data_IF_393199198599
#
_entry.id   IF_393199198599
#
_cell.length_a   1.000
_cell.length_b   1.000
_cell.length_c   1.000
_cell.angle_alpha   90.00
_cell.angle_beta   90.00
_cell.angle_gamma   90.00
#
_symmetry.space_group_name_H-M   'P 1'
#
loop_
_entity.id
_entity.type
_entity.pdbx_description
1 polymer ?
#
# COMPACT_ATOMS: atom_id res chain seq x y z
N UNK A 1 17.64 -20.13 8.42
CA UNK A 1 16.30 -19.18 8.34
C UNK A 1 15.74 -19.34 7.35
N UNK A 2 14.15 -18.59 7.34
CA UNK A 2 13.37 -18.39 6.26
C UNK A 2 13.75 -17.30 5.48
N UNK A 3 13.33 -16.75 4.28
CA UNK A 3 12.84 -15.63 3.80
C UNK A 3 11.83 -15.68 2.99
N UNK A 4 11.34 -14.46 2.76
CA UNK A 4 10.17 -14.22 2.46
C UNK A 4 10.39 -13.22 0.94
N UNK A 5 10.14 -13.09 0.01
CA UNK A 5 9.90 -12.12 -0.86
C UNK A 5 8.53 -11.31 -1.23
N UNK A 6 8.41 -10.34 -1.40
CA UNK A 6 6.90 -9.84 -2.64
C UNK A 6 7.68 -9.51 -3.76
N UNK A 7 7.55 -9.45 -4.91
CA UNK A 7 7.91 -9.13 -5.80
C UNK A 7 6.63 -7.60 -6.79
N UNK A 8 6.91 -6.33 -5.63
CA UNK A 8 6.16 -5.54 -6.04
C UNK A 8 6.40 -4.86 -7.54
N UNK A 9 5.93 -4.34 -8.56
CA UNK A 9 5.91 -3.33 -9.53
C UNK A 9 7.06 -2.45 -9.38
N UNK A 10 7.13 -1.58 -8.49
CA UNK A 10 8.32 -0.51 -7.70
C UNK A 10 9.23 -0.92 -7.10
N UNK A 11 8.94 -1.80 -6.09
CA UNK A 11 9.69 -2.15 -5.17
C UNK A 11 9.85 -3.99 -5.06
N UNK A 12 10.82 -3.87 -4.27
CA UNK A 12 11.12 -6.02 -3.99
C UNK A 12 11.25 -5.81 -2.62
N UNK A 13 10.47 -6.06 -1.75
CA UNK A 13 10.57 -6.01 -0.42
C UNK A 13 10.90 -7.69 0.24
N UNK A 14 11.96 -8.17 1.24
CA UNK A 14 12.38 -9.21 1.49
C UNK A 14 12.36 -8.95 3.34
N UNK A 15 12.09 -10.17 3.63
CA UNK A 15 11.49 -10.52 5.17
C UNK A 15 12.56 -11.61 5.51
N UNK A 16 13.76 -11.94 6.30
CA UNK A 16 14.77 -12.45 6.77
C UNK A 16 14.25 -12.85 8.10
N UNK A 17 13.64 -14.25 8.34
CA UNK A 17 13.63 -14.53 9.94
C UNK A 17 14.68 -15.28 10.76
N UNK A 18 15.25 -14.95 11.38
CA UNK A 18 16.66 -15.40 11.93
C UNK A 18 16.05 -15.39 13.08
N UNK A 19 15.84 -16.81 13.61
CA UNK A 19 15.72 -17.71 15.14
C UNK A 19 14.89 -16.71 16.33
N UNK A 20 14.52 -15.50 16.16
CA UNK A 20 13.35 -14.92 16.74
C UNK A 20 13.43 -13.31 16.48
N UNK A 21 14.38 -12.75 15.47
CA UNK A 21 14.44 -11.16 14.85
C UNK A 21 14.07 -11.37 13.55
N UNK A 22 13.19 -10.21 13.29
CA UNK A 22 12.85 -10.46 11.62
C UNK A 22 13.64 -8.94 11.20
N UNK A 23 14.38 -9.29 10.05
CA UNK A 23 15.16 -8.59 9.24
C UNK A 23 14.48 -7.59 7.99
N UNK A 24 13.96 -6.82 7.93
CA UNK A 24 13.22 -6.34 6.76
C UNK A 24 14.29 -5.40 5.71
N UNK A 25 14.23 -5.47 4.14
CA UNK A 25 15.18 -4.63 3.42
C UNK A 25 14.28 -4.74 2.01
N UNK A 26 14.69 -3.58 1.18
CA UNK A 26 13.66 -3.16 0.05
C UNK A 26 14.82 -2.81 -1.45
N UNK A 27 14.27 -3.18 -2.07
CA UNK A 27 15.24 -3.02 -3.53
C UNK A 27 14.18 -2.54 -4.77
N UNK A 28 14.80 -1.59 -5.34
CA UNK A 28 14.08 -1.59 -7.10
C UNK A 28 13.97 -2.43 -7.16
N UNK A 29 12.52 -3.22 -7.92
CA UNK A 29 11.99 -4.15 -8.79
C UNK A 29 12.92 -4.46 -9.60
N UNK A 30 13.53 -5.65 -10.49
CA UNK A 30 14.33 -6.11 -11.84
C UNK A 30 12.99 -6.78 -11.87
N UNK A 31 13.70 -7.52 -13.12
CA UNK A 31 13.28 -8.78 -13.94
C UNK A 31 13.46 -10.17 -12.83
N UNK A 32 11.84 -10.36 -12.43
CA UNK A 32 12.01 -11.62 -11.59
C UNK A 32 12.34 -12.68 -11.92
N UNK A 33 13.82 -13.80 -11.61
CA UNK A 33 14.48 -14.82 -12.03
C UNK A 33 15.54 -15.03 -10.82
N UNK A 34 16.33 -16.36 -10.68
CA UNK A 34 16.81 -16.86 -9.38
C UNK A 34 18.54 -15.37 -9.65
N UNK A 35 18.84 -15.08 -10.55
CA UNK A 35 19.98 -14.16 -10.61
C UNK A 35 19.27 -13.07 -9.55
N UNK A 36 18.14 -12.36 -10.18
CA UNK A 36 17.60 -11.33 -9.06
C UNK A 36 17.74 -11.84 -7.19
N UNK A 37 17.05 -13.24 -7.19
CA UNK A 37 17.43 -13.52 -5.57
C UNK A 37 18.84 -13.52 -5.42
N UNK A 38 19.51 -14.02 -6.55
CA UNK A 38 21.15 -14.30 -5.98
C UNK A 38 21.48 -12.56 -5.12
N UNK A 39 21.55 -12.09 -6.16
CA UNK A 39 21.52 -10.35 -5.91
C UNK A 39 21.39 -9.56 -4.68
N UNK A 40 20.05 -10.30 -4.66
CA UNK A 40 19.72 -9.45 -3.09
C UNK A 40 20.45 -10.53 -1.87
N UNK A 41 20.34 -11.69 -1.96
CA UNK A 41 20.94 -12.50 -0.94
C UNK A 41 22.36 -12.02 -0.83
N UNK A 42 23.59 -12.00 -1.74
CA UNK A 42 25.18 -11.23 -1.96
C UNK A 42 24.72 -10.24 -1.14
N UNK A 43 24.33 -9.04 -1.34
CA UNK A 43 23.79 -7.80 -1.13
C UNK A 43 23.19 -7.75 0.39
N UNK A 44 22.66 -8.51 0.76
CA UNK A 44 22.34 -8.66 2.29
C UNK A 44 23.11 -9.41 3.54
N UNK A 45 24.35 -10.39 2.79
CA UNK A 45 25.24 -11.10 2.91
C UNK A 45 24.71 -12.23 3.92
N UNK A 46 23.81 -12.92 3.19
CA UNK A 46 23.16 -14.36 3.20
C UNK A 46 24.02 -15.51 2.50
N UNK A 47 23.93 -15.92 2.97
CA UNK A 47 24.65 -17.74 1.61
C UNK A 47 23.28 -18.89 1.90
N UNK A 48 23.35 -18.99 0.67
CA UNK A 48 21.96 -20.18 0.05
C UNK A 48 21.64 -20.79 1.18
N UNK A 49 23.19 -21.60 1.36
CA UNK A 49 23.14 -22.92 2.74
C UNK A 49 22.60 -22.37 3.88
N UNK A 50 22.31 -21.00 4.31
CA UNK A 50 21.72 -20.74 5.62
C UNK A 50 20.14 -20.94 5.27
N UNK A 51 19.48 -20.76 4.53
CA UNK A 51 18.23 -20.65 4.16
C UNK A 51 18.00 -22.24 4.11
N UNK A 52 16.55 -21.94 4.84
CA UNK A 52 16.23 -23.57 4.72
C UNK A 52 14.50 -23.70 4.09
N UNK A 53 13.83 -22.26 3.70
CA UNK A 53 12.64 -21.89 2.70
C UNK A 53 12.76 -20.64 2.62
N UNK A 54 12.13 -20.95 1.22
CA UNK A 54 11.96 -18.98 0.75
C UNK A 54 10.18 -19.41 0.17
N UNK A 55 9.44 -17.92 0.62
CA UNK A 55 7.98 -17.83 0.09
C UNK A 55 8.31 -16.63 -0.50
N UNK A 56 7.40 -16.92 -1.76
CA UNK A 56 7.37 -15.30 -2.30
C UNK A 56 5.95 -14.82 -3.17
N UNK A 57 5.53 -13.77 -3.23
CA UNK A 57 4.16 -13.49 -3.41
C UNK A 57 4.67 -11.91 -4.36
N UNK A 58 3.25 -11.28 -4.93
CA UNK A 58 3.23 -10.53 -5.65
C UNK A 58 3.83 -10.53 -7.21
N UNK A 59 3.40 -9.90 -8.06
CA UNK A 59 3.52 -9.74 -9.73
C UNK A 59 3.68 -11.24 -10.56
N UNK A 60 4.50 -11.28 -11.00
CA UNK A 60 4.99 -12.38 -11.59
C UNK A 60 5.78 -13.58 -10.70
N UNK A 61 5.39 -13.37 -9.52
CA UNK A 61 6.73 -14.55 -8.62
C UNK A 61 5.91 -15.74 -9.01
N UNK A 62 4.74 -16.01 -9.57
CA UNK A 62 4.22 -17.65 -9.85
C UNK A 62 5.16 -17.96 -11.41
N UNK A 63 5.54 -17.41 -12.29
CA UNK A 63 6.87 -17.30 -13.20
C UNK A 63 7.89 -18.07 -12.66
N UNK A 64 8.64 -18.01 -11.40
CA UNK A 64 9.65 -18.65 -10.20
C UNK A 64 9.47 -19.95 -11.13
N UNK A 65 10.93 -20.83 -10.81
CA UNK A 65 10.70 -22.18 -10.40
C UNK A 65 10.19 -22.48 -9.22
N UNK A 66 9.70 -23.75 -8.94
CA UNK A 66 9.50 -24.24 -6.98
C UNK A 66 10.73 -24.62 -6.41
N UNK A 67 11.67 -24.05 -7.13
CA UNK A 67 13.30 -24.23 -6.54
C UNK A 67 13.91 -23.16 -6.75
N UNK A 68 14.53 -22.97 -5.84
CA UNK A 68 16.12 -22.24 -5.94
C UNK A 68 17.35 -22.75 -5.40
N UNK A 69 17.91 -23.14 -6.06
CA UNK A 69 19.20 -24.23 -6.04
C UNK A 69 18.56 -25.44 -5.13
N UNK A 70 18.54 -25.79 -3.86
CA UNK A 70 18.21 -26.99 -3.50
C UNK A 70 17.08 -26.47 -2.22
N UNK A 71 16.29 -25.32 -2.42
CA UNK A 71 15.72 -25.01 -1.89
C UNK A 71 14.79 -24.75 -2.04
N UNK A 72 13.18 -25.10 -1.46
CA UNK A 72 11.92 -25.08 -1.76
C UNK A 72 11.05 -23.47 -1.71
N UNK A 73 10.56 -23.53 -3.09
CA UNK A 73 10.19 -22.17 -3.00
C UNK A 73 8.60 -22.57 -3.10
N UNK A 74 7.86 -21.55 -1.74
CA UNK A 74 6.49 -21.44 -1.70
C UNK A 74 5.82 -20.43 -2.34
N UNK A 75 5.41 -20.62 -3.32
CA UNK A 75 4.12 -19.49 -3.79
C UNK A 75 2.86 -19.23 -3.30
N UNK A 76 3.01 -17.81 -2.73
CA UNK A 76 1.82 -17.84 -2.01
C UNK A 76 1.39 -16.45 -2.78
N UNK A 77 -0.34 -16.74 -2.95
CA UNK A 77 -1.24 -15.96 -3.28
C UNK A 77 -1.43 -14.38 -2.66
N UNK A 78 -1.30 -13.49 -3.53
CA UNK A 78 -1.65 -11.78 -3.23
C UNK A 78 -2.62 -11.40 -1.88
N UNK A 79 -4.04 -11.90 -2.41
CA UNK A 79 -5.03 -11.60 -1.95
C UNK A 79 -4.20 -13.10 0.36
N UNK A 80 -4.17 -13.90 0.01
CA UNK A 80 -3.70 -14.33 1.28
C UNK A 80 -2.14 -13.81 1.62
N UNK A 81 -1.23 -13.41 1.44
CA UNK A 81 -0.30 -12.32 1.80
C UNK A 81 -0.70 -11.24 2.23
N UNK A 82 -1.66 -10.78 1.80
CA UNK A 82 -2.06 -9.35 2.33
C UNK A 82 -3.23 -9.64 3.82
N UNK A 83 -3.65 -10.81 3.76
CA UNK A 83 -4.53 -11.16 4.86
C UNK A 83 -4.03 -11.39 5.98
N UNK A 84 -2.92 -12.38 5.63
CA UNK A 84 -1.57 -13.24 6.97
C UNK A 84 -0.49 -11.78 7.20
N UNK A 85 -0.73 -10.79 5.96
CA UNK A 85 0.22 -9.69 6.69
C UNK A 85 -0.52 -8.67 7.66
N UNK A 86 -1.57 -8.38 7.31
CA UNK A 86 -2.73 -8.12 8.38
C UNK A 86 -2.86 -8.56 9.66
N UNK A 87 -3.11 -9.34 9.44
CA UNK A 87 -3.00 -10.55 11.09
C UNK A 87 -1.84 -10.47 12.13
N UNK A 88 -0.82 -10.29 11.04
CA UNK A 88 0.48 -10.42 11.76
C UNK A 88 0.80 -8.79 12.10
N UNK A 89 0.51 -7.89 12.09
CA UNK A 89 0.65 -6.75 11.65
C UNK A 89 0.08 -6.24 13.17
N UNK A 90 -1.40 -5.82 12.97
CA UNK A 90 -2.43 -5.70 13.69
C UNK A 90 -3.31 -6.33 14.54
N UNK A 91 -2.40 -8.28 14.49
CA UNK A 91 -2.58 -8.94 15.93
C UNK A 91 -4.15 -9.28 15.66
N UNK A 92 -4.79 -9.23 14.51
CA UNK A 92 -6.35 -9.55 14.41
C UNK A 92 -6.89 -10.70 14.04
N UNK A 93 -6.15 -12.38 14.69
CA UNK A 93 -6.78 -13.27 14.99
C UNK A 93 -8.02 -13.53 14.28
N UNK A 94 -8.87 -14.25 14.98
CA UNK A 94 -10.27 -14.95 13.60
C UNK A 94 -11.46 -13.88 13.63
N UNK A 95 -10.82 -12.78 13.68
CA UNK A 95 -12.16 -11.79 13.96
C UNK A 95 -12.80 -10.91 12.08
N UNK A 96 -13.41 -10.42 12.17
CA UNK A 96 -13.42 -10.52 10.83
C UNK A 96 -13.35 -9.25 10.39
N UNK A 97 -12.25 -8.60 9.25
CA UNK A 97 -11.81 -6.87 9.06
C UNK A 97 -11.82 -7.22 7.72
N UNK A 98 -11.57 -5.73 7.59
CA UNK A 98 -11.54 -4.94 6.19
C UNK A 98 -10.09 -4.58 6.10
N UNK A 99 -8.80 -5.17 5.34
CA UNK A 99 -6.96 -4.81 4.94
C UNK A 99 -7.60 -4.22 3.24
N UNK A 100 -6.60 -3.02 3.27
CA UNK A 100 -6.46 -2.09 2.59
C UNK A 100 -4.98 -2.12 1.51
N UNK A 101 -4.71 -3.00 1.24
CA UNK A 101 -3.10 -2.97 0.50
C UNK A 101 -2.62 -1.52 -0.53
N UNK A 102 -2.15 -0.64 -0.16
CA UNK A 102 -1.96 0.31 -0.91
C UNK A 102 -0.11 0.62 -1.54
N UNK A 103 -0.01 0.24 -2.37
CA UNK A 103 1.22 -0.08 -3.45
C UNK A 103 1.48 0.95 -4.48
N UNK A 104 1.91 0.38 -5.29
CA UNK A 104 1.44 1.08 -6.92
C UNK A 104 0.25 1.06 -7.40
N UNK A 105 -0.63 0.38 -6.89
CA UNK A 105 -2.11 0.15 -7.05
C UNK A 105 -2.71 -0.05 -5.55
N UNK A 106 -3.86 -0.05 -5.31
CA UNK A 106 -4.69 -0.65 -4.12
C UNK A 106 -5.45 -1.63 -4.86
N UNK A 107 -5.60 -2.90 -3.33
CA UNK A 107 -6.42 -4.06 -3.40
C UNK A 107 -7.19 -3.82 -1.91
N UNK A 108 -8.11 -4.37 -1.78
CA UNK A 108 -8.98 -4.46 -1.20
C UNK A 108 -8.87 -5.86 -0.50
N UNK A 109 -9.60 -6.65 0.87
CA UNK A 109 -9.40 -7.74 0.51
C UNK A 109 -10.27 -7.75 2.34
N UNK A 110 -11.10 -9.33 2.54
CA UNK A 110 -11.79 -9.02 3.39
C UNK A 110 -11.19 -10.65 4.01
N UNK A 111 -11.67 -10.26 5.52
CA UNK A 111 -11.45 -11.51 6.11
C UNK A 111 -12.08 -12.47 7.02
N UNK A 112 -13.27 -13.48 6.90
CA UNK A 112 -14.24 -13.52 6.96
C UNK A 112 -14.42 -15.35 7.52
N UNK A 113 -14.15 -15.84 8.37
CA UNK A 113 -14.27 -16.88 8.79
C UNK A 113 -13.05 -18.16 8.22
N UNK A 114 -11.97 -17.56 8.72
CA UNK A 114 -10.67 -18.11 8.01
C UNK A 114 -10.09 -17.94 6.79
N UNK A 115 -11.19 -17.27 6.25
CA UNK A 115 -11.12 -17.03 4.94
C UNK A 115 -10.87 -15.72 4.31
N UNK A 116 -9.85 -15.40 3.22
CA UNK A 116 -9.54 -14.32 2.45
C UNK A 116 -9.86 -13.83 1.31
N UNK A 117 -11.10 -12.66 0.79
CA UNK A 117 -11.58 -12.42 -0.02
C UNK A 117 -11.29 -11.48 -0.78
N UNK A 118 -11.07 -11.67 -1.74
CA UNK A 118 -10.38 -10.27 -2.71
C UNK A 118 -11.90 -9.52 -2.87
N UNK A 119 -12.47 -8.44 -2.28
CA UNK A 119 -13.28 -7.38 -2.62
C UNK A 119 -13.13 -6.52 -4.20
N UNK A 120 -11.73 -6.35 -4.37
CA UNK A 120 -11.62 -5.72 -5.56
C UNK A 120 -10.36 -4.92 -5.84
N UNK A 121 -10.21 -3.79 -5.96
CA UNK A 121 -9.78 -2.83 -6.46
C UNK A 121 -9.27 -1.48 -6.83
N UNK A 122 -8.41 -0.79 -6.82
CA UNK A 122 -8.20 0.51 -7.88
C UNK A 122 -6.68 0.93 -8.47
N UNK A 123 -6.96 1.46 -9.64
CA UNK A 123 -5.73 1.05 -10.35
C UNK A 123 -4.87 2.92 -9.69
N UNK A 124 -5.22 3.12 -8.59
CA UNK A 124 -4.93 4.45 -7.98
C UNK A 124 -4.23 3.84 -6.94
N UNK A 125 -3.18 4.35 -6.65
CA UNK A 125 -1.93 4.30 -5.70
C UNK A 125 -0.43 5.45 -5.68
N UNK A 126 0.72 4.27 -5.19
CA UNK A 126 1.86 5.12 -5.11
C UNK A 126 2.32 5.62 -6.82
N UNK A 127 1.96 4.74 -7.38
CA UNK A 127 2.35 4.83 -9.17
C UNK A 127 1.57 5.87 -9.66
N UNK A 128 0.64 6.16 -9.65
CA UNK A 128 -0.36 7.29 -9.86
C UNK A 128 0.30 8.68 -9.32
N UNK A 129 0.66 8.63 -8.25
CA UNK A 129 1.38 9.73 -7.49
C UNK A 129 2.66 10.01 -8.40
N UNK A 130 3.49 8.96 -8.19
CA UNK A 130 4.68 8.92 -9.20
C UNK A 130 4.48 9.14 -10.41
N UNK A 131 3.64 8.79 -11.26
CA UNK A 131 3.44 9.24 -12.12
C UNK A 131 2.75 10.07 -12.83
N UNK A 132 1.92 10.55 -12.66
CA UNK A 132 1.54 12.27 -12.24
C UNK A 132 2.60 13.33 -12.45
N UNK A 133 2.65 13.34 -10.99
CA UNK A 133 4.22 14.22 -10.37
C UNK A 133 5.28 14.38 -11.26
N UNK A 134 5.51 13.12 -11.93
CA UNK A 134 6.70 13.32 -13.16
C UNK A 134 6.33 13.99 -14.22
N UNK A 135 5.14 13.64 -14.29
CA UNK A 135 4.32 14.58 -15.77
C UNK A 135 3.80 15.74 -15.66
N UNK A 136 3.19 16.29 -14.34
CA UNK A 136 3.13 17.52 -14.33
C UNK A 136 4.16 18.58 -13.68
N UNK A 137 5.16 18.37 -12.95
CA UNK A 137 6.34 18.95 -11.91
C UNK A 137 7.56 18.56 -12.28
N UNK A 138 7.59 16.91 -13.05
CA UNK A 138 9.09 16.58 -13.38
C UNK A 138 9.52 15.64 -12.05
N UNK A 139 9.39 15.69 -11.16
CA UNK A 139 9.15 14.83 -9.72
C UNK A 139 8.52 13.44 -9.79
N UNK A 140 9.65 12.55 -9.55
CA UNK A 140 9.16 11.24 -9.04
C UNK A 140 9.68 10.29 -7.97
N UNK A 141 10.52 10.90 -7.03
CA UNK A 141 10.77 10.64 -5.62
C UNK A 141 9.76 10.69 -4.93
N UNK A 142 8.82 9.43 -4.12
CA UNK A 142 8.24 9.78 -3.10
C UNK A 142 8.34 10.50 -2.16
N UNK A 143 9.22 10.85 -1.69
CA UNK A 143 9.61 11.42 -0.27
C UNK A 143 9.80 13.53 -0.86
N UNK A 144 10.36 13.44 -2.23
CA UNK A 144 10.17 14.72 -2.80
C UNK A 144 8.55 15.30 -2.89
N UNK A 145 8.34 14.49 -3.10
CA UNK A 145 6.62 15.09 -3.85
C UNK A 145 6.23 15.20 -2.16
N UNK A 146 6.70 14.48 -1.43
CA UNK A 146 5.70 14.64 -0.03
C UNK A 146 6.33 15.85 0.20
N UNK A 147 7.77 16.27 0.37
CA UNK A 147 8.10 17.25 0.62
C UNK A 147 7.04 18.74 -0.20
N UNK A 148 7.07 18.37 -0.90
CA UNK A 148 6.54 19.14 -2.16
C UNK A 148 5.04 19.84 -1.56
N UNK A 149 4.22 18.22 -1.05
CA UNK A 149 2.98 18.60 -1.42
C UNK A 149 2.77 19.08 0.39
N UNK A 150 3.60 19.23 1.03
CA UNK A 150 3.65 19.42 2.35
C UNK A 150 3.35 20.47 2.60
N UNK A 151 3.98 21.63 1.70
CA UNK A 151 4.56 22.72 1.87
C UNK A 151 3.46 23.51 0.59
N UNK A 152 2.32 22.82 -0.12
CA UNK A 152 1.52 23.24 -0.81
C UNK A 152 0.31 23.43 -0.44
N UNK A 153 -0.68 24.12 -0.91
CA UNK A 153 -2.20 24.70 -1.20
C UNK A 153 -2.95 23.69 -1.92
N UNK A 154 -3.26 22.43 -1.64
CA UNK A 154 -4.59 22.71 -2.61
C UNK A 154 -5.64 23.16 -3.13
N UNK A 155 -6.22 23.91 -1.80
CA UNK A 155 -7.16 24.88 -2.23
C UNK A 155 -6.86 25.72 -3.75
N UNK A 156 -5.93 26.07 -3.80
CA UNK A 156 -5.11 26.65 -5.28
C UNK A 156 -5.84 25.91 -6.38
N UNK A 157 -5.77 24.42 -6.71
CA UNK A 157 -6.61 23.79 -7.11
C UNK A 157 -7.72 22.93 -7.73
N UNK A 158 -7.93 22.76 -6.04
CA UNK A 158 -9.25 21.92 -5.97
C UNK A 158 -10.42 22.82 -5.70
N UNK A 159 -11.78 22.38 -6.08
CA UNK A 159 -12.83 23.23 -5.39
C UNK A 159 -13.47 22.30 -4.47
N UNK A 160 -13.96 23.06 -2.99
CA UNK A 160 -14.04 22.53 -1.89
C UNK A 160 -15.32 22.16 -2.00
N UNK A 161 -16.08 21.38 -1.04
CA UNK A 161 -17.98 22.26 -0.72
C UNK A 161 -18.17 23.40 -0.82
N UNK A 162 -17.45 23.97 0.08
CA UNK A 162 -17.52 25.48 1.56
C UNK A 162 -17.51 26.42 -0.54
N UNK A 163 -16.58 26.49 -1.28
CA UNK A 163 -17.19 27.05 -2.15
C UNK A 163 -17.57 27.10 -3.18
N UNK A 164 -18.35 25.94 -3.65
CA UNK A 164 -19.66 25.37 -4.13
C UNK A 164 -20.95 25.39 -3.85
N UNK A 165 -21.24 25.31 -2.77
CA UNK A 165 -22.27 25.27 -1.99
C UNK A 165 -22.66 26.20 -0.84
N UNK A 166 -23.91 26.81 -0.88
CA UNK A 166 -23.93 27.89 0.00
C UNK A 166 -24.63 27.66 1.39
N UNK A 167 -25.06 26.39 1.30
CA UNK A 167 -25.97 25.66 2.84
C UNK A 167 -25.06 24.53 2.61
N UNK A 168 -24.30 24.14 3.48
CA UNK A 168 -23.73 22.84 3.27
C UNK A 168 -24.05 21.60 4.26
N UNK A 169 -25.08 21.70 4.81
CA UNK A 169 -25.98 20.94 5.49
C UNK A 169 -25.30 20.30 6.57
N UNK A 170 -24.91 18.72 6.90
CA UNK A 170 -24.22 17.69 7.41
C UNK A 170 -22.54 17.62 6.87
N UNK A 171 -22.55 17.75 5.29
CA UNK A 171 -21.27 18.16 4.64
C UNK A 171 -20.62 18.78 5.51
N UNK A 172 -19.03 18.38 5.63
CA UNK A 172 -17.68 19.78 5.63
C UNK A 172 -17.31 20.66 5.36
N UNK A 173 -17.01 21.96 4.98
CA UNK A 173 -16.93 22.70 3.94
C UNK A 173 -15.64 22.32 3.30
N UNK A 174 -14.40 21.51 3.99
CA UNK A 174 -13.30 21.52 3.78
C UNK A 174 -13.23 19.96 2.90
N UNK A 175 -14.07 19.34 2.68
CA UNK A 175 -14.19 18.12 1.36
C UNK A 175 -14.25 18.51 0.39
N UNK A 176 -13.30 18.06 -0.43
CA UNK A 176 -13.43 18.16 -1.78
C UNK A 176 -14.46 18.06 -2.66
N UNK A 177 -15.09 19.11 -3.27
CA UNK A 177 -16.11 18.73 -4.21
C UNK A 177 -15.58 18.25 -5.78
N UNK A 178 -14.33 18.83 -6.10
CA UNK A 178 -14.18 18.21 -7.25
C UNK A 178 -12.23 18.76 -7.34
N UNK A 179 -11.14 17.88 -6.82
CA UNK A 179 -10.01 17.63 -7.25
C UNK A 179 -9.79 18.93 -8.98
N UNK A 180 -8.91 19.10 -8.93
CA UNK A 180 -7.93 19.99 -10.22
C UNK A 180 -9.01 20.85 -11.01
N UNK A 181 -9.94 21.04 -10.21
CA UNK A 181 -11.34 21.78 -11.36
C UNK A 181 -11.02 22.98 -11.37
N UNK A 182 -10.18 23.99 -10.32
CA UNK A 182 -9.85 24.99 -10.55
C UNK A 182 -8.59 25.58 -11.74
N UNK A 183 -7.85 24.34 -11.63
CA UNK A 183 -6.83 24.54 -12.60
C UNK A 183 -6.69 24.99 -14.21
N UNK A 184 -8.36 24.26 -14.34
CA UNK A 184 -8.78 24.74 -15.86
C UNK A 184 -8.59 26.44 -15.75
N UNK A 185 -9.00 27.39 -15.12
CA UNK A 185 -9.04 28.86 -15.07
C UNK A 185 -7.63 29.48 -14.93
N UNK A 186 -6.33 28.68 -15.06
CA UNK A 186 -5.28 29.30 -13.93
C UNK A 186 -4.46 28.56 -15.23
N UNK A 187 -3.56 29.72 -15.85
CA UNK A 187 -2.31 29.75 -16.67
C UNK A 187 -1.27 28.70 -16.32
N UNK A 188 -0.56 28.78 -14.49
CA UNK A 188 -0.13 27.51 -14.49
C UNK A 188 -0.10 27.20 -12.82
N UNK A 189 0.57 27.32 -11.97
CA UNK A 189 0.36 26.78 -10.63
C UNK A 189 1.99 26.32 -10.05
N UNK A 190 2.03 26.26 -8.61
CA UNK A 190 3.52 26.08 -8.38
C UNK A 190 3.87 24.33 -8.32
N UNK A 191 4.54 24.38 -8.36
CA UNK A 191 4.87 22.40 -8.00
C UNK A 191 4.79 21.98 -6.83
N UNK A 192 4.26 22.71 -5.82
CA UNK A 192 4.03 22.78 -4.25
C UNK A 192 2.66 22.28 -4.28
N UNK A 193 1.58 23.05 -4.65
CA UNK A 193 0.14 23.42 -4.67
C UNK A 193 -0.20 21.74 -5.73
N UNK A 194 0.26 21.52 -6.88
CA UNK A 194 0.29 20.83 -7.56
C UNK A 194 0.71 19.34 -7.14
N UNK A 195 1.50 19.14 -6.02
CA UNK A 195 1.89 17.74 -5.82
C UNK A 195 1.07 17.65 -4.31
N UNK A 196 0.64 18.50 -3.79
CA UNK A 196 -0.58 18.79 -2.85
C UNK A 196 -2.20 18.11 -3.02
N UNK A 197 -2.57 18.75 -4.20
CA UNK A 197 -3.08 18.22 -4.99
C UNK A 197 -3.32 16.51 -5.42
N UNK A 198 -2.23 16.74 -6.08
CA UNK A 198 -2.24 14.67 -6.19
C UNK A 198 -2.25 13.94 -5.42
N UNK A 199 -1.32 14.23 -3.91
CA UNK A 199 -1.45 13.71 -2.59
C UNK A 199 -2.30 13.33 -2.73
N UNK A 200 -3.52 14.37 -2.31
CA UNK A 200 -4.66 14.21 -1.74
C UNK A 200 -5.73 13.98 -2.65
N UNK A 201 -5.67 13.50 -3.73
CA UNK A 201 -6.68 12.85 -4.21
C UNK A 201 -6.73 11.29 -4.39
N UNK A 202 -5.44 11.42 -4.63
CA UNK A 202 -5.17 9.69 -4.30
C UNK A 202 -5.07 8.96 -3.09
N UNK A 203 -5.12 9.97 -1.82
CA UNK A 203 -5.66 9.72 -0.88
C UNK A 203 -7.31 9.45 -0.44
N UNK A 204 -8.03 10.30 -1.43
CA UNK A 204 -9.32 10.71 -1.40
C UNK A 204 -10.65 9.32 -1.88
N UNK A 205 -9.39 8.99 -3.45
CA UNK A 205 -9.93 7.84 -3.64
C UNK A 205 -9.23 6.68 -3.22
N UNK A 206 -8.74 6.25 -2.04
CA UNK A 206 -8.25 5.39 -1.44
C UNK A 206 -9.10 5.19 -0.19
N UNK A 207 -9.16 6.47 0.35
CA UNK A 207 -10.43 6.57 1.60
C UNK A 207 -11.49 5.97 1.29
N UNK A 208 -12.27 6.56 0.33
CA UNK A 208 -13.52 6.80 -0.39
C UNK A 208 -13.55 4.92 -0.64
N UNK A 209 -12.53 4.23 -1.04
CA UNK A 209 -13.16 2.65 -2.09
C UNK A 209 -13.14 2.39 -0.35
N UNK A 210 -11.98 2.54 0.86
CA UNK A 210 -12.14 2.25 1.73
C UNK A 210 -12.83 2.15 2.70
N UNK A 211 -13.91 3.25 2.86
CA UNK A 211 -15.18 3.19 3.72
C UNK A 211 -16.12 2.31 3.10
N UNK A 212 -16.24 2.68 1.72
CA UNK A 212 -17.39 1.44 1.21
C UNK A 212 -16.78 0.38 1.10
N UNK A 213 -16.27 -0.56 0.91
CA UNK A 213 -15.60 -1.61 1.48
C UNK A 213 -16.41 -2.06 3.29
N UNK A 214 -15.71 -1.19 3.83
CA UNK A 214 -15.89 -1.68 5.07
C UNK A 214 -17.50 -1.75 5.62
N UNK A 215 -18.25 -0.50 4.83
CA UNK A 215 -19.71 -0.37 4.80
C UNK A 215 -20.68 -2.27 4.55
N UNK A 216 -19.96 -1.98 3.13
CA UNK A 216 -20.49 -3.50 2.53
C UNK A 216 -20.08 -4.70 3.43
N UNK A 217 -19.28 -4.70 4.05
CA UNK A 217 -18.77 -5.94 4.90
C UNK A 217 -18.86 -5.52 6.51
N UNK A 218 -19.91 -4.79 6.85
CA UNK A 218 -20.16 -3.83 8.08
C UNK A 218 -19.30 -3.81 9.21
N UNK A 219 -17.99 -3.16 8.63
CA UNK A 219 -17.06 -3.11 9.64
C UNK A 219 -16.52 -1.78 10.00
N UNK A 220 -16.15 -1.49 11.13
CA UNK A 220 -16.16 0.01 11.31
C UNK A 220 -14.53 0.25 11.48
N UNK A 221 -14.09 -0.43 11.27
CA UNK A 221 -12.62 -0.49 11.07
C UNK A 221 -11.87 -0.43 10.13
N UNK A 222 -11.16 -0.31 9.29
CA UNK A 222 -10.11 -0.01 8.33
C UNK A 222 -8.57 -0.55 8.49
N UNK A 223 -7.75 -1.56 8.01
CA UNK A 223 -6.36 -1.68 8.42
C UNK A 223 -5.52 -1.43 7.11
N UNK A 224 -4.56 -0.93 7.15
CA UNK A 224 -3.79 -0.49 5.69
C UNK A 224 -2.47 -1.24 6.29
N UNK A 225 -1.95 -1.31 4.79
CA UNK A 225 -0.64 -2.07 4.72
C UNK A 225 -0.37 -1.14 3.42
N UNK A 226 0.83 -1.30 3.10
CA UNK A 226 1.72 -0.57 1.73
C UNK A 226 2.31 1.22 2.26
N UNK A 227 2.81 1.27 1.24
CA UNK A 227 3.73 2.55 1.26
C UNK A 227 3.06 3.81 1.08
N UNK A 228 1.89 3.67 0.73
CA UNK A 228 1.12 4.91 0.32
C UNK A 228 0.10 5.56 1.04
N UNK A 229 0.32 4.86 2.47
CA UNK A 229 -0.27 5.46 3.23
C UNK A 229 1.02 6.16 4.84
N UNK A 230 2.35 5.91 4.07
CA UNK A 230 3.26 6.59 4.81
C UNK A 230 3.40 7.82 4.38
N UNK A 231 2.84 8.19 3.32
CA UNK A 231 2.87 9.72 2.92
C UNK A 231 1.73 10.50 3.85
N UNK A 232 2.11 11.55 4.53
CA UNK A 232 0.98 12.16 5.42
C UNK A 232 0.02 12.54 4.76
N UNK A 233 0.09 13.23 3.61
CA UNK A 233 -0.70 14.03 2.92
C UNK A 233 -1.55 13.20 2.24
N UNK A 234 -0.90 12.09 1.63
CA UNK A 234 -2.49 10.49 1.74
C UNK A 234 -3.20 10.27 2.20
N UNK A 235 -2.09 10.16 3.75
CA UNK A 235 -3.36 9.57 5.07
C UNK A 235 -4.03 10.41 5.63
N UNK A 236 -3.60 11.95 5.34
CA UNK A 236 -4.81 12.91 5.69
C UNK A 236 -5.70 12.88 4.56
N UNK A 237 -5.80 12.81 3.29
CA UNK A 237 -7.15 12.33 2.60
C UNK A 237 -7.29 11.14 2.63
N UNK A 238 -6.71 10.06 3.16
CA UNK A 238 -7.46 8.91 3.99
C UNK A 238 -8.53 8.76 5.10
N UNK A 239 -8.29 9.51 6.19
CA UNK A 239 -8.29 9.78 6.92
C UNK A 239 -9.71 10.86 7.36
N UNK A 240 -9.51 11.72 6.27
CA UNK A 240 -10.81 12.70 6.02
C UNK A 240 -12.01 11.87 5.49
N UNK A 241 -11.93 10.97 4.20
CA UNK A 241 -12.51 10.07 3.41
C UNK A 241 -13.32 9.35 4.52
N UNK A 242 -12.72 8.69 5.26
CA UNK A 242 -13.16 7.65 6.69
C UNK A 242 -14.48 8.25 7.61
N UNK A 243 -13.78 9.39 8.05
CA UNK A 243 -14.30 10.23 8.57
C UNK A 243 -15.99 10.30 8.74
N UNK A 244 -16.02 10.88 7.24
CA UNK A 244 -17.62 10.53 6.70
C UNK A 244 -18.83 9.35 7.01
N UNK A 245 -17.75 8.58 6.90
CA UNK A 245 -18.56 7.26 7.21
C UNK A 245 -18.11 6.37 8.89
N UNK A 246 -17.72 7.26 9.42
CA UNK A 246 -17.64 7.08 10.98
C UNK A 246 -16.82 6.15 11.27
N UNK A 247 -15.65 5.09 9.95
CA UNK A 247 -15.01 4.48 10.36
C UNK A 247 -13.50 5.10 10.49
N UNK A 248 -13.02 3.83 11.35
CA UNK A 248 -11.69 4.23 11.72
C UNK A 248 -10.58 3.52 10.92
N UNK A 249 -9.64 4.34 10.23
CA UNK A 249 -8.71 3.45 9.84
C UNK A 249 -7.36 3.46 10.61
N UNK A 250 -6.65 2.36 10.67
CA UNK A 250 -5.77 1.87 11.74
C UNK A 250 -4.67 1.54 10.85
N UNK A 251 -3.30 2.30 11.43
CA UNK A 251 -1.78 2.72 10.98
C UNK A 251 -1.06 2.03 11.55
N UNK A 252 -0.37 0.84 11.30
CA UNK A 252 0.87 0.54 12.51
C UNK A 252 2.19 0.60 11.63
N UNK A 253 3.33 0.35 12.51
CA UNK A 253 4.71 0.72 11.99
C UNK A 253 4.97 -0.76 11.02
N UNK A 254 5.35 -0.26 10.14
CA UNK A 254 6.04 -1.91 9.54
C UNK A 254 4.90 -2.14 8.36
N UNK A 255 3.38 -1.66 8.53
CA UNK A 255 2.54 -2.01 7.09
C UNK A 255 3.19 -1.87 5.82
N UNK A 256 3.86 -1.13 5.54
CA UNK A 256 4.85 -1.21 4.33
C UNK A 256 5.68 -2.68 4.10
N UNK A 257 6.05 -3.35 4.80
CA UNK A 257 6.26 -4.88 4.73
C UNK A 257 4.90 -5.60 5.03
N UNK A 258 3.70 -5.87 4.88
CA UNK A 258 2.72 -6.38 5.06
C UNK A 258 2.73 -7.49 4.38
N UNK A 259 2.78 -7.27 3.28
CA UNK A 259 2.81 -8.67 2.16
C UNK A 259 3.44 -9.46 2.24
N UNK A 260 4.34 -8.87 2.41
CA UNK A 260 5.56 -9.80 2.30
C UNK A 260 6.14 -10.59 3.68
N UNK A 261 5.46 -10.14 5.04
CA UNK A 261 5.29 -10.78 5.77
C UNK A 261 4.24 -11.41 6.04
N UNK A 262 3.03 -11.30 5.53
CA UNK A 262 2.21 -12.41 5.06
C UNK A 262 2.62 -13.76 4.35
N UNK A 263 3.27 -13.79 3.05
CA UNK A 263 4.22 -14.77 2.64
C UNK A 263 4.86 -15.17 4.06
N UNK A 264 5.43 -14.54 4.41
CA UNK A 264 6.15 -15.33 5.96
C UNK A 264 5.79 -16.17 6.69
N UNK A 265 4.49 -15.40 7.08
CA UNK A 265 3.43 -15.97 8.23
C UNK A 265 2.74 -17.92 7.30
N UNK A 266 2.24 -17.38 6.37
CA UNK A 266 1.54 -18.59 5.48
C UNK A 266 2.88 -20.02 5.20
N UNK A 267 4.20 -19.83 5.10
CA UNK A 267 5.10 -20.36 4.76
C UNK A 267 4.89 -21.17 6.04
N UNK A 268 5.34 -20.46 7.30
CA UNK A 268 5.44 -20.71 8.86
C UNK A 268 4.48 -21.50 8.89
N UNK A 269 3.04 -21.45 8.77
CA UNK A 269 1.43 -22.37 9.04
C UNK A 269 1.73 -23.39 8.10
N UNK A 270 2.60 -23.59 6.77
CA UNK A 270 2.67 -24.49 6.04
C UNK A 270 4.22 -25.76 6.54
N UNK A 271 4.49 -25.34 7.49
CA UNK A 271 5.61 -25.84 7.98
C UNK A 271 5.67 -26.85 9.72
N UNK A 272 4.26 -26.23 9.73
CA UNK A 272 3.76 -26.92 11.37
C UNK A 272 2.34 -28.15 10.97
#
# INVERSE_FOLDING_TARGET
MNVAFDFGITNTDVVVDCYSKKKFFTFPSQKINESFIEEIFETINIQHNEVKNIAVTGGKSSDLNDMYKNIKITKVNEVDAIGYGAIEIYNLKDKPFVVISSGTGTACVYHNEGQFNHLGGISVGGGTLQGLSKYLIGHKNPDEIEKLAIRGDRNKLDYLIGDVVNEIGSLHPEITASNFAKAKDLDSSSPENIAASISNMVGEVIGTISYLNAMLCNETKVYFLGRSSLNTVIRTGIEDRLKLANIAGVFEDKREYGNVLGALVYLKAKLT
#
